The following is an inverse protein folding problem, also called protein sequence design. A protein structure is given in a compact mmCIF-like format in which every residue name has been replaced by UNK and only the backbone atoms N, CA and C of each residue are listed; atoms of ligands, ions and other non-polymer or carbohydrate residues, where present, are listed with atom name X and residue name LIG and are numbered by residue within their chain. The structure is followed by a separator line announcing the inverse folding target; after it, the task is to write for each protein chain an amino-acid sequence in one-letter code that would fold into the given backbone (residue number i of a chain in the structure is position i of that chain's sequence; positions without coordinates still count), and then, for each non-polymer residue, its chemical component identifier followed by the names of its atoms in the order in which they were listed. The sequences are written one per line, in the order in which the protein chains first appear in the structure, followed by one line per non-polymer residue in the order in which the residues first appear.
data_IF_198241961543
#
_entry.id   IF_198241961543
#
_cell.length_a   1.000
_cell.length_b   1.000
_cell.length_c   1.000
_cell.angle_alpha   90.00
_cell.angle_beta   90.00
_cell.angle_gamma   90.00
#
_symmetry.space_group_name_H-M   'P 1'
#
loop_
_entity.id
_entity.type
_entity.pdbx_description
1 polymer ?
#
# COMPACT_ATOMS: atom_id res chain seq x y z
N UNK A 1 10.24 17.80 22.34
CA UNK A 1 8.84 17.44 21.74
C UNK A 1 9.17 16.79 20.48
N UNK A 2 9.94 17.25 19.65
CA UNK A 2 9.98 16.61 18.21
C UNK A 2 10.53 15.43 18.17
N UNK A 3 11.74 15.18 18.63
CA UNK A 3 12.38 13.58 18.80
C UNK A 3 11.12 12.55 19.41
N UNK A 4 9.94 12.69 20.04
CA UNK A 4 9.45 11.85 20.15
C UNK A 4 8.58 11.48 19.31
N UNK A 5 7.30 12.53 18.55
CA UNK A 5 6.79 12.09 17.41
C UNK A 5 7.95 11.98 16.02
N UNK A 6 9.24 11.66 15.73
CA UNK A 6 9.66 11.31 14.70
C UNK A 6 10.21 9.69 15.05
N UNK A 7 9.91 9.44 16.60
CA UNK A 7 9.69 8.06 16.46
C UNK A 7 8.94 7.06 16.72
N UNK A 8 7.58 7.88 16.68
CA UNK A 8 6.10 7.22 16.75
C UNK A 8 6.22 7.20 15.21
N UNK A 9 6.20 8.34 14.77
CA UNK A 9 6.50 8.34 12.96
C UNK A 9 7.08 6.93 12.80
N UNK A 10 8.27 6.58 12.99
CA UNK A 10 9.22 5.43 12.20
C UNK A 10 8.39 4.40 12.62
N UNK A 11 8.15 4.17 14.11
CA UNK A 11 7.43 2.53 14.80
C UNK A 11 6.22 3.09 13.85
N UNK A 12 5.10 4.03 13.81
CA UNK A 12 4.13 3.37 12.91
C UNK A 12 4.55 3.11 11.44
N UNK A 13 5.18 3.54 11.13
CA UNK A 13 5.91 3.20 9.50
C UNK A 13 6.30 1.31 9.26
N UNK A 14 7.34 1.31 10.72
CA UNK A 14 7.54 -0.09 10.74
C UNK A 14 6.39 -1.05 10.81
N UNK A 15 5.69 -0.87 11.90
CA UNK A 15 4.35 -1.49 12.49
C UNK A 15 3.35 -1.91 11.13
N UNK A 16 3.09 -0.66 10.23
CA UNK A 16 2.12 -1.11 9.06
C UNK A 16 2.57 -1.52 8.36
N UNK A 17 4.15 -1.73 8.02
CA UNK A 17 4.57 -2.37 6.57
C UNK A 17 4.95 -3.57 7.00
N UNK A 18 4.92 -4.10 8.49
CA UNK A 18 5.13 -5.39 8.31
C UNK A 18 3.36 -5.86 8.40
N UNK A 19 2.53 -4.92 8.97
CA UNK A 19 0.76 -5.52 8.09
C UNK A 19 0.74 -5.76 7.20
N UNK A 20 0.89 -4.77 5.95
CA UNK A 20 1.08 -4.96 4.82
C UNK A 20 1.84 -6.42 4.24
N UNK A 21 2.94 -6.84 4.68
CA UNK A 21 3.44 -8.11 4.31
C UNK A 21 2.97 -8.98 4.68
N UNK A 22 2.71 -9.10 6.14
CA UNK A 22 1.49 -10.09 6.28
C UNK A 22 0.33 -10.18 5.67
N UNK A 23 -0.16 -8.62 5.19
CA UNK A 23 -1.65 -9.46 4.46
C UNK A 23 -1.57 -9.86 3.25
N UNK A 24 0.15 -9.69 2.07
CA UNK A 24 0.38 -10.54 1.20
C UNK A 24 0.77 -11.83 1.28
N UNK A 25 1.29 -12.14 2.40
CA UNK A 25 1.37 -13.70 2.95
C UNK A 25 -0.20 -14.46 3.19
N UNK A 26 -0.71 -13.65 3.90
CA UNK A 26 -2.03 -14.34 3.76
C UNK A 26 -3.18 -13.67 2.93
N UNK A 27 -2.91 -13.16 1.83
CA UNK A 27 -3.53 -12.59 0.76
C UNK A 27 -4.39 -13.76 0.02
N UNK A 28 -5.65 -13.79 -0.04
CA UNK A 28 -5.97 -15.60 -0.92
C UNK A 28 -6.32 -15.33 -2.64
N UNK A 29 -5.91 -15.66 -3.48
CA UNK A 29 -6.62 -15.78 -4.43
C UNK A 29 -8.08 -15.88 -4.95
N UNK A 30 -8.50 -14.90 -6.07
CA UNK A 30 -9.69 -15.08 -5.86
C UNK A 30 -10.33 -16.52 -6.44
N UNK A 31 -11.46 -16.60 -7.18
CA UNK A 31 -12.41 -17.54 -7.60
C UNK A 31 -14.00 -17.70 -7.54
N UNK A 32 -14.71 -18.36 -7.83
CA UNK A 32 -16.20 -18.22 -8.22
C UNK A 32 -16.70 -18.29 -6.61
N UNK A 33 -18.15 -17.82 -6.92
CA UNK A 33 -18.98 -17.20 -5.44
C UNK A 33 -18.72 -18.58 -4.14
N UNK A 34 -18.47 -19.84 -4.93
CA UNK A 34 -18.76 -21.25 -3.53
C UNK A 34 -17.08 -21.07 -3.17
N UNK A 35 -15.77 -20.88 -3.86
CA UNK A 35 -14.78 -20.58 -3.72
C UNK A 35 -14.52 -19.32 -2.38
N UNK A 36 -15.38 -18.05 -2.49
CA UNK A 36 -15.22 -16.53 -1.91
C UNK A 36 -15.83 -17.13 -0.59
N UNK A 37 -17.52 -18.05 -1.12
CA UNK A 37 -17.66 -18.32 0.37
C UNK A 37 -16.67 -19.21 1.19
N UNK A 38 -16.17 -19.97 1.14
CA UNK A 38 -15.28 -20.99 1.49
C UNK A 38 -14.23 -20.21 1.91
N UNK A 39 -13.53 -19.34 1.32
CA UNK A 39 -12.21 -18.56 2.01
C UNK A 39 -12.92 -17.17 2.65
N UNK A 40 -13.84 -16.72 2.87
CA UNK A 40 -14.73 -16.05 3.96
C UNK A 40 -13.71 -15.34 4.93
N UNK A 41 -13.64 -16.36 5.79
CA UNK A 41 -13.08 -15.78 7.01
C UNK A 41 -11.42 -15.13 6.82
N UNK A 42 -10.87 -16.16 5.56
CA UNK A 42 -9.61 -15.18 5.08
C UNK A 42 -9.41 -14.05 4.88
N UNK A 43 -10.44 -14.07 3.40
CA UNK A 43 -10.51 -12.79 2.49
C UNK A 43 -10.66 -11.49 4.20
N UNK A 44 -11.74 -11.60 4.58
CA UNK A 44 -12.34 -10.49 5.59
C UNK A 44 -10.90 -10.16 6.61
N UNK A 45 -10.20 -11.00 7.25
CA UNK A 45 -8.82 -11.27 8.38
C UNK A 45 -8.12 -10.18 7.32
N UNK A 46 -7.41 -10.69 6.05
CA UNK A 46 -6.40 -10.36 5.64
C UNK A 46 -6.38 -8.82 4.98
N UNK A 47 -7.81 -8.66 4.70
CA UNK A 47 -8.16 -7.33 3.95
C UNK A 47 -8.48 -6.31 5.50
N UNK A 48 -8.82 -6.97 6.23
CA UNK A 48 -9.08 -6.19 7.78
C UNK A 48 -7.79 -5.43 8.01
N UNK A 49 -6.51 -6.26 8.38
CA UNK A 49 -5.34 -6.61 8.55
C UNK A 49 -4.81 -4.84 7.28
N UNK A 50 -5.05 -5.44 6.23
CA UNK A 50 -4.58 -4.11 5.11
C UNK A 50 -5.52 -3.18 5.31
N UNK A 51 -6.54 -2.81 6.19
CA UNK A 51 -7.21 -1.29 6.10
C UNK A 51 -6.54 -1.24 7.89
N UNK A 52 -6.23 -1.66 8.48
CA UNK A 52 -5.77 -1.35 9.61
C UNK A 52 -4.66 -0.87 9.66
N UNK A 53 -3.66 -1.39 8.79
CA UNK A 53 -2.17 -0.84 8.49
C UNK A 53 -1.86 0.50 7.80
N UNK A 54 -2.64 1.09 6.79
CA UNK A 54 -3.24 2.13 6.37
C UNK A 54 -3.03 3.42 7.03
N UNK A 55 -3.59 3.63 7.80
CA UNK A 55 -3.70 4.93 9.05
C UNK A 55 -2.26 4.72 9.04
N UNK A 56 -1.25 3.71 9.94
CA UNK A 56 -0.09 3.69 10.30
C UNK A 56 1.20 3.88 9.63
N UNK A 57 0.72 3.35 8.21
CA UNK A 57 1.90 3.83 6.90
C UNK A 57 1.40 5.37 6.91
N UNK A 58 0.59 5.71 6.97
CA UNK A 58 0.05 7.10 6.58
C UNK A 58 0.91 8.28 7.20
N UNK A 59 0.16 7.59 9.39
CA UNK A 59 0.82 8.41 9.94
C UNK A 59 2.60 8.91 9.47
N UNK A 60 3.26 7.24 9.44
CA UNK A 60 4.89 7.38 8.94
C UNK A 60 5.08 8.46 8.12
N UNK A 61 4.51 8.01 7.21
CA UNK A 61 4.98 8.77 5.80
C UNK A 61 5.06 10.57 6.01
N UNK A 62 3.35 11.04 7.20
CA UNK A 62 3.80 12.14 7.37
C UNK A 62 5.16 12.22 8.03
N UNK A 63 5.39 11.73 9.13
CA UNK A 63 6.88 12.12 9.71
C UNK A 63 7.93 12.06 9.24
N UNK A 64 8.21 11.09 7.91
CA UNK A 64 9.11 11.10 6.89
C UNK A 64 8.68 12.16 6.11
N UNK A 65 7.62 13.00 5.69
CA UNK A 65 7.16 13.83 5.06
C UNK A 65 7.99 15.53 5.59
N UNK A 66 7.65 15.54 7.35
CA UNK A 66 7.95 16.60 8.15
C UNK A 66 9.89 16.16 8.27
N UNK A 67 10.32 15.44 8.32
CA UNK A 67 11.87 15.58 7.77
C UNK A 67 12.24 15.85 6.75
N UNK A 68 11.55 15.52 5.93
CA UNK A 68 12.33 16.01 4.48
C UNK A 68 11.85 17.36 4.05
N UNK A 69 11.40 18.14 4.50
CA UNK A 69 10.58 19.82 4.42
C UNK A 69 11.61 20.32 3.70
N UNK A 70 10.95 21.34 2.34
CA UNK A 70 11.30 22.17 1.66
C UNK A 70 10.61 23.32 1.27
N UNK A 71 11.52 24.06 1.02
CA UNK A 71 10.53 25.47 0.74
C UNK A 71 9.88 25.67 -0.55
N UNK A 72 9.98 24.58 -1.30
CA UNK A 72 8.95 23.97 -2.52
C UNK A 72 7.93 23.29 -2.07
N UNK A 73 7.59 22.66 -0.54
CA UNK A 73 6.91 21.45 -0.27
C UNK A 73 6.78 20.39 -0.93
N UNK A 74 7.45 20.19 -1.62
CA UNK A 74 8.07 19.20 -2.28
C UNK A 74 7.61 17.49 -1.59
N UNK A 75 8.25 17.57 -0.72
CA UNK A 75 7.74 16.12 0.75
C UNK A 75 6.21 15.99 1.00
N UNK A 76 5.50 17.58 0.82
CA UNK A 76 4.57 17.42 1.15
C UNK A 76 3.05 17.15 0.26
N UNK A 77 3.70 17.43 -0.94
CA UNK A 77 2.98 16.92 -2.15
C UNK A 77 3.35 15.54 -2.30
N UNK A 78 4.57 14.71 -1.92
CA UNK A 78 4.86 13.14 -2.02
C UNK A 78 3.55 12.39 -1.30
N UNK A 79 3.67 13.32 0.34
CA UNK A 79 2.55 12.78 0.87
C UNK A 79 1.13 12.55 0.79
N UNK A 80 0.52 13.91 0.17
CA UNK A 80 -0.74 13.74 -0.30
C UNK A 80 -1.00 12.99 -1.59
N UNK A 81 -0.12 12.82 -2.54
CA UNK A 81 -0.15 11.84 -3.52
C UNK A 81 0.08 10.61 -2.86
N UNK A 82 0.85 10.04 -1.46
CA UNK A 82 0.87 8.78 -0.70
C UNK A 82 -0.51 8.47 -0.67
N UNK A 83 -1.37 9.59 0.60
CA UNK A 83 -2.67 9.47 0.64
C UNK A 83 -3.73 9.24 -0.16
N UNK A 84 -3.70 9.23 -1.39
CA UNK A 84 -4.56 9.34 -2.62
C UNK A 84 -4.48 7.74 -2.66
N UNK A 85 -3.17 7.21 -2.81
CA UNK A 85 -2.56 5.86 -3.37
C UNK A 85 -3.35 5.14 -2.16
N UNK A 86 -2.96 5.26 -0.57
CA UNK A 86 -3.55 4.75 0.44
C UNK A 86 -5.20 4.35 0.42
N UNK A 87 -5.29 5.60 -0.14
CA UNK A 87 -7.02 5.61 0.24
C UNK A 87 -7.62 4.39 -1.22
N UNK A 88 -7.07 4.65 -2.16
CA UNK A 88 -7.63 3.66 -3.48
C UNK A 88 -7.48 2.22 -2.73
N UNK A 89 -6.51 2.06 -2.27
CA UNK A 89 -5.95 0.23 -1.67
C UNK A 89 -7.01 0.16 -0.51
N UNK A 90 -7.55 1.41 0.13
CA UNK A 90 -8.46 1.27 0.99
C UNK A 90 -9.81 0.85 0.93
N UNK A 91 -10.39 1.45 -0.26
CA UNK A 91 -11.52 0.88 -1.58
C UNK A 91 -11.23 -0.20 -1.97
N UNK A 92 -10.29 -0.73 -2.49
CA UNK A 92 -9.97 -2.06 -3.25
C UNK A 92 -10.00 -3.17 -1.65
N UNK A 93 -8.99 -3.05 -0.72
CA UNK A 93 -9.50 -4.10 0.63
C UNK A 93 -10.89 -3.97 1.47
N UNK A 94 -11.83 -2.93 1.50
CA UNK A 94 -13.10 -3.09 1.94
C UNK A 94 -14.13 -3.49 0.98
N UNK A 95 -13.70 -3.21 -0.61
CA UNK A 95 -14.52 -4.36 -2.05
C UNK A 95 -14.17 -5.79 -1.74
N UNK A 96 -12.44 -5.91 -2.00
CA UNK A 96 -12.51 -7.69 -2.32
C UNK A 96 -12.60 -8.33 -0.29
N UNK A 97 -12.42 -7.98 0.33
CA UNK A 97 -12.08 -7.87 1.39
C UNK A 97 -13.18 -8.14 2.23
N UNK A 98 -14.59 -7.24 2.29
CA UNK A 98 -15.64 -7.19 3.19
C UNK A 98 -17.07 -7.30 2.20
N UNK A 99 -17.11 -6.53 1.12
CA UNK A 99 -18.02 -6.69 0.24
C UNK A 99 -18.36 -7.88 -0.50
N UNK A 100 -17.40 -8.00 -1.40
CA UNK A 100 -17.13 -9.11 -2.11
C UNK A 100 -17.23 -10.63 -1.12
N UNK A 101 -17.10 -11.25 -0.21
CA UNK A 101 -17.35 -12.30 0.40
C UNK A 101 -19.05 -11.94 1.01
N UNK A 102 -19.11 -11.18 1.80
CA UNK A 102 -20.65 -11.04 1.65
C UNK A 102 -21.86 -11.21 0.82
N UNK A 103 -21.07 -10.46 -0.37
CA UNK A 103 -22.32 -10.76 -1.59
C UNK A 103 -22.74 -12.27 -2.05
N UNK A 104 -21.28 -12.92 -2.23
CA UNK A 104 -20.94 -14.37 -2.59
C UNK A 104 -21.64 -14.85 -1.28
N UNK A 105 -21.56 -15.05 0.08
CA UNK A 105 -22.12 -15.89 0.73
C UNK A 105 -23.91 -15.45 0.67
N UNK A 106 -24.52 -14.29 0.79
CA UNK A 106 -26.02 -14.04 0.07
C UNK A 106 -26.40 -14.38 -0.91
N UNK A 107 -25.80 -14.93 -1.83
CA UNK A 107 -26.15 -15.22 -3.44
C UNK A 107 -25.57 -16.63 -3.73
N UNK A 108 -25.04 -17.41 -2.72
CA UNK A 108 -24.15 -18.08 -3.87
C UNK A 108 -24.82 -19.95 -4.05
N UNK A 109 -26.45 -19.72 -3.13
CA UNK A 109 -27.15 -20.41 -3.57
C UNK A 109 -28.93 -20.13 -3.72
N UNK A 110 -28.83 -19.00 -4.26
CA UNK A 110 -30.45 -18.07 -4.48
C UNK A 110 -30.25 -18.11 -6.08
N UNK A 111 -31.44 -18.19 -6.65
CA UNK A 111 -32.21 -18.42 -7.97
C UNK A 111 -32.12 -17.32 -8.84
N UNK A 112 -31.23 -16.59 -8.31
CA UNK A 112 -30.63 -15.63 -9.16
C UNK A 112 -30.14 -15.84 -10.44
N UNK A 113 -30.08 -15.26 -11.69
CA UNK A 113 -29.47 -15.58 -12.88
C UNK A 113 -27.93 -15.80 -12.85
N UNK A 114 -27.20 -16.80 -12.59
CA UNK A 114 -25.63 -16.97 -12.55
C UNK A 114 -24.77 -16.12 -13.28
N UNK A 115 -25.15 -15.84 -14.87
CA UNK A 115 -24.61 -14.87 -15.65
C UNK A 115 -24.60 -13.20 -14.94
N UNK A 116 -26.09 -13.20 -14.55
CA UNK A 116 -25.61 -11.77 -14.23
C UNK A 116 -24.93 -11.70 -12.77
N UNK A 117 -25.01 -12.64 -11.54
CA UNK A 117 -24.15 -12.99 -10.92
C UNK A 117 -22.42 -12.52 -11.03
N UNK A 118 -22.38 -13.33 -12.10
CA UNK A 118 -20.93 -13.37 -12.47
C UNK A 118 -20.42 -11.99 -13.34
N UNK A 119 -21.19 -11.07 -13.72
CA UNK A 119 -20.98 -10.04 -14.85
C UNK A 119 -21.00 -8.67 -13.16
N UNK A 120 -21.73 -9.06 -12.29
CA UNK A 120 -21.30 -8.31 -10.48
C UNK A 120 -19.81 -8.52 -10.45
N UNK A 121 -19.71 -9.90 -10.10
CA UNK A 121 -18.55 -10.10 -9.98
C UNK A 121 -17.02 -9.98 -10.42
N UNK A 122 -17.49 -9.86 -11.69
CA UNK A 122 -16.31 -9.24 -12.41
C UNK A 122 -15.99 -7.50 -12.86
N UNK A 123 -17.00 -6.92 -12.84
CA UNK A 123 -17.11 -5.52 -12.29
C UNK A 123 -16.74 -5.16 -11.08
N UNK A 124 -17.17 -5.66 -10.16
CA UNK A 124 -16.16 -5.54 -8.72
C UNK A 124 -14.34 -5.65 -8.83
N UNK A 125 -14.55 -7.48 -9.39
CA UNK A 125 -12.88 -7.43 -10.27
C UNK A 125 -12.04 -6.66 -10.45
N UNK A 126 -12.67 -6.24 -11.93
CA UNK A 126 -12.09 -4.85 -12.59
C UNK A 126 -11.98 -3.55 -11.69
N UNK A 127 -12.77 -3.20 -11.07
CA UNK A 127 -12.92 -1.83 -10.01
C UNK A 127 -11.95 -2.09 -9.23
N UNK A 128 -11.61 -2.98 -8.45
CA UNK A 128 -10.45 -3.61 -7.51
C UNK A 128 -9.12 -3.61 -8.17
N UNK A 129 -9.04 -3.84 -9.15
CA UNK A 129 -7.61 -3.97 -10.38
C UNK A 129 -7.41 -2.30 -10.61
N UNK A 130 -8.65 -1.94 -10.87
CA UNK A 130 -7.93 -0.42 -11.20
C UNK A 130 -7.57 0.19 -9.92
N UNK A 131 -8.45 0.18 -8.96
CA UNK A 131 -8.09 0.94 -7.62
C UNK A 131 -6.74 0.15 -7.45
N UNK A 132 -6.17 -0.91 -7.72
CA UNK A 132 -4.84 -1.64 -6.91
C UNK A 132 -3.56 -0.56 -8.11
N UNK A 133 -4.05 -0.54 -9.02
CA UNK A 133 -2.61 0.53 -10.39
C UNK A 133 -3.07 1.62 -9.79
N UNK A 134 -4.09 2.20 -9.12
CA UNK A 134 -3.88 3.91 -9.17
C UNK A 134 -3.01 3.63 -7.60
N UNK A 135 -3.39 3.20 -7.25
CA UNK A 135 -2.19 2.71 -5.70
C UNK A 135 -0.90 2.51 -5.90
N UNK A 136 -0.75 1.79 -6.51
CA UNK A 136 0.97 1.21 -7.21
C UNK A 136 1.57 2.33 -8.19
N UNK A 137 0.76 2.96 -8.96
CA UNK A 137 1.42 4.45 -9.42
C UNK A 137 1.70 5.60 -8.44
N UNK A 138 0.54 6.09 -7.64
CA UNK A 138 0.46 6.87 -6.47
C UNK A 138 1.49 6.66 -5.37
N UNK A 139 1.75 5.40 -4.70
CA UNK A 139 2.91 5.18 -4.21
C UNK A 139 4.32 5.39 -4.86
N UNK A 140 4.37 4.87 -6.21
CA UNK A 140 6.20 4.61 -6.47
C UNK A 140 6.33 6.19 -6.93
N UNK A 141 5.09 7.35 -7.28
CA UNK A 141 5.31 8.49 -7.29
C UNK A 141 6.06 9.36 -6.02
N UNK A 142 5.04 9.34 -5.25
CA UNK A 142 5.69 9.53 -3.86
C UNK A 142 7.09 8.99 -3.27
N UNK A 143 6.92 7.48 -3.35
CA UNK A 143 8.61 7.11 -3.18
C UNK A 143 9.32 7.75 -4.30
N UNK A 144 9.42 7.97 -5.25
CA UNK A 144 10.48 8.57 -6.35
C UNK A 144 10.60 10.28 -5.86
N UNK A 145 9.60 11.05 -5.43
CA UNK A 145 9.78 11.88 -5.08
C UNK A 145 10.66 12.17 -3.31
N UNK A 146 10.13 11.11 -2.70
CA UNK A 146 10.93 11.20 -1.51
C UNK A 146 12.46 10.83 -1.35
N UNK A 147 12.82 9.53 -2.40
CA UNK A 147 13.94 9.16 -2.64
C UNK A 147 14.59 10.03 -3.21
N UNK A 148 14.41 11.04 -4.48
CA UNK A 148 14.94 12.63 -4.94
C UNK A 148 15.63 13.46 -3.77
N UNK A 149 14.28 13.81 -3.06
CA UNK A 149 15.23 14.38 -1.70
C UNK A 149 15.97 13.78 -0.80
N UNK A 150 15.94 12.85 -0.61
CA UNK A 150 16.61 11.92 0.22
C UNK A 150 18.07 12.30 -0.04
N UNK A 151 18.40 12.06 -1.73
CA UNK A 151 19.46 12.01 -2.66
C UNK A 151 20.12 13.43 -2.51
N UNK A 152 19.42 14.15 -2.92
CA UNK A 152 19.55 15.73 -2.89
C UNK A 152 20.15 16.32 -1.53
N UNK A 153 19.13 16.17 -0.47
CA UNK A 153 19.48 17.38 0.43
C UNK A 153 20.65 16.33 1.85
N UNK A 154 20.39 14.84 1.46
CA UNK A 154 21.35 14.32 2.03
C UNK A 154 21.43 14.58 3.77
N UNK A 155 19.97 14.50 3.84
CA UNK A 155 19.77 14.29 5.53
C UNK A 155 19.75 12.89 5.84
N UNK A 156 19.41 11.97 4.93
CA UNK A 156 19.65 10.71 5.39
C UNK A 156 20.72 9.79 4.39
N UNK A 157 21.31 8.84 4.81
CA UNK A 157 22.01 8.60 3.78
C UNK A 157 21.69 8.12 2.41
N UNK A 158 22.31 8.41 1.01
CA UNK A 158 22.16 8.51 0.17
C UNK A 158 21.37 7.16 -0.83
N UNK A 159 22.31 5.97 -0.02
CA UNK A 159 21.95 4.72 -0.41
C UNK A 159 19.98 4.10 -0.59
N UNK A 160 19.66 5.06 0.70
CA UNK A 160 17.90 4.40 0.86
C UNK A 160 17.44 5.44 -0.20
N UNK A 161 18.01 6.85 -0.47
CA UNK A 161 17.19 6.89 -2.00
C UNK A 161 17.56 6.14 -2.70
N UNK A 162 18.52 5.83 -3.55
CA UNK A 162 18.64 4.76 -4.43
C UNK A 162 17.89 3.96 -4.48
N UNK A 163 17.94 3.00 -3.36
CA UNK A 163 17.03 1.75 -3.33
C UNK A 163 15.54 2.35 -3.51
N UNK A 164 15.25 3.27 -2.87
CA UNK A 164 13.52 4.00 -2.95
C UNK A 164 13.28 4.14 -4.73
N UNK A 165 14.32 4.82 -5.15
CA UNK A 165 14.25 5.02 -6.63
C UNK A 165 14.70 3.93 -7.39
N UNK A 166 15.02 2.71 -7.24
CA UNK A 166 14.80 1.40 -7.58
C UNK A 166 13.73 0.60 -7.68
N UNK A 167 12.89 0.58 -6.33
CA UNK A 167 11.53 -0.21 -5.87
C UNK A 167 10.61 0.99 -6.64
N UNK A 168 10.74 2.50 -7.10
CA UNK A 168 9.34 3.50 -7.76
C UNK A 168 9.66 2.98 -9.20
N UNK A 169 10.70 2.67 -9.70
CA UNK A 169 11.26 2.59 -11.06
C UNK A 169 10.76 1.34 -11.34
N UNK A 170 10.41 -0.08 -10.90
CA UNK A 170 10.24 -1.26 -10.42
C UNK A 170 8.83 -1.24 -10.81
N UNK A 171 8.18 -0.50 -9.79
CA UNK A 171 6.70 -0.35 -9.81
C UNK A 171 6.05 0.81 -11.53
N UNK A 172 6.62 1.87 -11.35
CA UNK A 172 6.32 2.47 -12.53
C UNK A 172 6.62 1.79 -14.13
N UNK A 173 7.70 0.96 -14.40
CA UNK A 173 7.71 0.47 -15.53
C UNK A 173 6.34 -1.29 -15.69
N UNK A 174 6.61 -1.50 -14.35
CA UNK A 174 5.76 -2.95 -14.13
C UNK A 174 4.26 -2.77 -14.57
N UNK A 175 3.50 -1.05 -14.14
CA UNK A 175 2.34 -0.42 -14.58
C UNK A 175 2.10 -0.30 -16.45
N UNK A 176 3.43 0.03 -17.04
CA UNK A 176 3.27 -0.17 -18.40
C UNK A 176 3.43 -1.62 -18.81
N UNK A 177 4.11 -2.21 -18.73
CA UNK A 177 4.22 -3.97 -19.05
C UNK A 177 2.52 -4.59 -19.26
N UNK A 178 2.83 -5.26 -20.58
CA UNK A 178 1.41 -6.01 -20.18
C UNK A 178 1.42 -7.28 -19.27
N UNK A 179 1.60 -7.41 -18.19
CA UNK A 179 1.91 -8.39 -17.27
C UNK A 179 0.43 -8.02 -16.99
N UNK A 180 -0.06 -8.76 -15.67
CA UNK A 180 -0.84 -8.39 -14.87
C UNK A 180 -0.36 -8.55 -13.68
N UNK A 181 0.25 -7.19 -13.40
CA UNK A 181 0.32 -6.69 -11.81
C UNK A 181 -0.19 -6.72 -11.00
N UNK A 182 -1.61 -7.28 -10.94
CA UNK A 182 -2.41 -7.21 -9.91
C UNK A 182 -2.39 -9.04 -9.48
N UNK A 183 -1.44 -9.75 -10.34
CA UNK A 183 -1.01 -11.05 -10.11
C UNK A 183 -1.15 -11.22 -8.57
N UNK A 184 -1.49 -11.85 -7.82
CA UNK A 184 -1.04 -12.27 -6.44
C UNK A 184 0.68 -12.24 -5.93
N UNK A 185 1.10 -12.47 -7.23
CA UNK A 185 2.84 -12.40 -7.29
C UNK A 185 3.04 -11.68 -7.17
N UNK A 186 3.08 -10.75 -8.66
CA UNK A 186 3.53 -9.69 -9.16
C UNK A 186 3.53 -8.13 -7.94
N UNK A 187 1.96 -8.41 -7.55
CA UNK A 187 1.54 -7.48 -7.15
C UNK A 187 2.19 -7.93 -5.59
N UNK A 188 2.41 -8.74 -4.89
CA UNK A 188 3.34 -8.98 -3.75
C UNK A 188 4.26 -8.90 -3.99
N UNK A 189 5.41 -9.47 -4.98
CA UNK A 189 6.41 -8.90 -5.02
C UNK A 189 6.74 -7.03 -5.02
N UNK A 190 6.10 -5.96 -5.53
CA UNK A 190 5.83 -4.79 -5.70
C UNK A 190 5.38 -4.78 -4.24
N UNK A 191 4.58 -5.39 -3.25
CA UNK A 191 4.18 -4.37 -1.73
C UNK A 191 5.51 -4.88 -1.24
N UNK A 192 6.05 -6.21 -1.07
CA UNK A 192 7.37 -6.23 -0.46
C UNK A 192 8.45 -5.49 -1.01
N UNK A 193 8.69 -5.04 -2.29
CA UNK A 193 9.51 -3.83 -1.89
C UNK A 193 9.25 -2.24 -1.44
N UNK A 194 7.94 -2.29 -1.79
CA UNK A 194 7.69 -1.30 -1.13
C UNK A 194 7.96 -0.92 0.70
N UNK A 195 7.33 -2.27 0.93
CA UNK A 195 7.47 -2.34 2.68
C UNK A 195 8.76 -2.02 3.10
N UNK A 196 9.37 -2.73 2.28
CA UNK A 196 11.35 -3.08 2.52
C UNK A 196 11.70 -1.68 2.99
N UNK A 197 11.34 -1.05 1.63
CA UNK A 197 11.79 0.54 2.15
C UNK A 197 11.02 1.17 2.66
N UNK A 198 9.93 1.21 3.10
CA UNK A 198 9.36 1.72 4.08
C UNK A 198 9.73 1.64 5.21
N UNK A 199 10.15 -0.13 5.41
CA UNK A 199 10.87 -0.42 6.74
C UNK A 199 12.62 0.24 7.02
N UNK A 200 13.00 0.54 6.04
CA UNK A 200 14.01 1.68 6.01
C UNK A 200 14.45 2.28 6.53
N UNK A 201 13.51 3.55 5.83
CA UNK A 201 12.74 4.40 6.26
C UNK A 201 12.12 4.70 7.77
N UNK A 202 11.60 4.04 8.40
CA UNK A 202 11.06 3.75 9.44
C UNK A 202 11.90 3.48 10.63
N UNK A 203 12.84 3.09 10.23
CA UNK A 203 14.36 2.97 11.24
C UNK A 203 15.02 3.85 11.00
N UNK A 204 15.04 4.69 10.13
CA UNK A 204 16.04 5.82 9.70
C UNK A 204 15.68 6.85 10.70
N UNK A 205 14.01 6.92 10.48
CA UNK A 205 13.12 7.89 11.19
C UNK A 205 13.63 8.03 13.32
N UNK A 206 13.58 6.74 13.23
CA UNK A 206 13.58 6.25 15.00
C UNK A 206 15.29 6.82 15.30
N UNK A 207 16.09 6.51 14.37
CA UNK A 207 17.41 6.66 14.60
C UNK A 207 18.16 7.71 14.33
N UNK A 208 17.53 9.17 13.50
CA UNK A 208 17.56 10.62 13.78
C UNK A 208 17.77 10.72 14.83
N UNK A 209 19.13 11.14 15.61
CA UNK A 209 19.06 12.05 16.59
C UNK A 209 19.67 13.20 15.53
N UNK A 210 18.67 14.42 15.95
CA UNK A 210 19.10 15.73 15.88
C UNK A 210 20.33 16.32 17.28
N UNK A 211 21.60 16.45 16.56
CA UNK A 211 21.91 17.52 17.60
C UNK A 211 21.34 19.17 17.65
N UNK A 212 20.97 19.13 18.91
CA UNK A 212 20.69 20.94 19.05
C UNK A 212 21.21 21.40 18.39
N UNK A 213 20.69 22.12 17.45
CA UNK A 213 20.97 23.41 16.72
C UNK A 213 20.75 24.62 17.49
#
# INVERSE_FOLDING_TARGET
METFSKKLAGASLLLGSLMAVLTMVLHPSGGNMQHLVKISGVLIFSHSLALACMPLIAFGLWGLSNSLQTPNRLATLSFFIAIFGLSAAALASTINGLVLPQFAAHFVDSKVDEGALDAILDYARFFNKSLAYIFMAAISVAILLWSSLIIVRGIFTKWFGYYGLLVSLFGLVALHSKSNMTSVGLFGAFVFGMASWLILVGVLLIKTHQPER
#
